data_IF_869782112130
#
_entry.id   IF_869782112130
#
_cell.length_a   1.000
_cell.length_b   1.000
_cell.length_c   1.000
_cell.angle_alpha   90.00
_cell.angle_beta   90.00
_cell.angle_gamma   90.00
#
_symmetry.space_group_name_H-M   'P 1'
#
loop_
_entity.id
_entity.type
_entity.pdbx_description
1 polymer ?
#
# COMPACT_ATOMS: atom_id res chain seq x y z
N UNK A 1 -12.01 -22.36 29.13
CA UNK A 1 -12.16 -21.04 27.97
C UNK A 1 -13.20 -21.17 27.51
N UNK A 2 -13.94 -20.05 27.66
CA UNK A 2 -15.47 -19.85 27.11
C UNK A 2 -15.16 -19.70 25.83
N UNK A 3 -15.71 -19.95 24.75
CA UNK A 3 -15.53 -19.51 23.00
C UNK A 3 -15.60 -18.06 22.88
N UNK A 4 -14.58 -17.60 22.60
CA UNK A 4 -15.16 -15.91 22.10
C UNK A 4 -16.05 -15.70 21.71
N UNK A 5 -16.73 -15.00 21.73
CA UNK A 5 -18.22 -14.86 21.27
C UNK A 5 -17.78 -14.31 19.78
N UNK A 6 -18.40 -14.11 18.81
CA UNK A 6 -17.77 -14.13 17.19
C UNK A 6 -18.09 -12.26 17.38
N UNK A 7 -17.76 -11.68 17.47
CA UNK A 7 -18.11 -10.16 16.66
C UNK A 7 -18.97 -10.21 16.00
N UNK A 8 -20.27 -8.82 16.51
CA UNK A 8 -21.36 -8.29 14.91
C UNK A 8 -21.03 -8.01 13.98
N UNK A 9 -21.74 -8.36 13.29
CA UNK A 9 -21.37 -8.09 11.57
C UNK A 9 -21.37 -7.22 10.98
N UNK A 10 -21.97 -6.04 11.69
CA UNK A 10 -22.09 -4.59 11.59
C UNK A 10 -20.59 -3.73 12.05
N UNK A 11 -20.22 -4.64 13.20
CA UNK A 11 -18.52 -4.32 13.45
C UNK A 11 -17.49 -4.93 12.67
N UNK A 12 -17.72 -5.83 11.54
CA UNK A 12 -16.88 -6.39 10.92
C UNK A 12 -16.91 -5.18 9.45
N UNK A 13 -18.09 -5.41 9.36
CA UNK A 13 -18.14 -4.64 7.86
C UNK A 13 -17.51 -3.05 8.35
N UNK A 14 -17.83 -2.75 9.41
CA UNK A 14 -17.20 -0.71 9.54
C UNK A 14 -15.74 -1.12 9.66
N UNK A 15 -15.32 -2.33 10.23
CA UNK A 15 -14.06 -2.58 10.56
C UNK A 15 -13.30 -2.66 8.99
N UNK A 16 -14.08 -3.08 7.76
CA UNK A 16 -13.88 -3.86 6.55
C UNK A 16 -14.05 -2.66 5.84
N UNK A 17 -14.77 -1.10 5.49
CA UNK A 17 -14.14 -0.13 5.37
C UNK A 17 -13.30 0.46 5.21
N UNK A 18 -13.38 0.58 7.14
CA UNK A 18 -11.78 0.87 7.26
C UNK A 18 -10.36 0.72 6.29
N UNK A 19 -10.05 -0.97 6.30
CA UNK A 19 -9.39 -1.66 5.42
C UNK A 19 -9.74 -1.76 3.93
N UNK A 20 -10.89 -0.95 3.23
CA UNK A 20 -11.10 -0.38 2.33
C UNK A 20 -10.15 0.67 1.46
N UNK A 21 -10.25 1.29 2.64
CA UNK A 21 -9.53 2.94 2.79
C UNK A 21 -7.68 2.54 2.37
N UNK A 22 -7.63 2.02 3.83
CA UNK A 22 -6.07 1.48 3.34
C UNK A 22 -5.41 0.49 2.65
N UNK A 23 -6.37 -0.05 2.14
CA UNK A 23 -5.85 -0.81 0.30
C UNK A 23 -6.00 0.02 -0.60
N UNK A 24 -6.97 1.04 -0.68
CA UNK A 24 -6.74 1.90 -1.81
C UNK A 24 -5.63 2.81 -1.48
N UNK A 25 -5.11 3.51 -0.31
CA UNK A 25 -4.21 4.28 0.14
C UNK A 25 -2.64 3.31 -0.59
N UNK A 26 -2.85 2.15 0.21
CA UNK A 26 -1.76 1.15 0.20
C UNK A 26 -1.53 0.68 -1.72
N UNK A 27 -2.63 0.79 -2.35
CA UNK A 27 -2.53 0.39 -3.78
C UNK A 27 -1.68 1.79 -4.76
N UNK A 28 -2.41 3.11 -3.98
CA UNK A 28 -1.22 3.98 -4.93
C UNK A 28 -0.06 4.24 -4.13
N UNK A 29 0.23 3.91 -3.15
CA UNK A 29 1.40 4.04 -2.75
C UNK A 29 2.43 3.06 -3.54
N UNK A 30 2.11 1.82 -3.86
CA UNK A 30 2.65 0.55 -4.42
C UNK A 30 2.95 0.92 -5.70
N UNK A 31 1.68 1.45 -6.53
CA UNK A 31 2.03 2.04 -7.67
C UNK A 31 3.25 3.24 -7.82
N UNK A 32 2.91 3.89 -7.23
CA UNK A 32 4.25 4.79 -7.44
C UNK A 32 5.22 4.91 -6.60
N UNK A 33 5.77 3.53 -5.91
CA UNK A 33 7.02 2.54 -5.86
C UNK A 33 7.00 2.39 -6.53
N UNK A 34 6.66 1.20 -7.34
CA UNK A 34 6.60 0.43 -8.93
C UNK A 34 6.96 1.05 -9.61
N UNK A 35 6.62 2.62 -9.73
CA UNK A 35 6.73 3.53 -11.09
C UNK A 35 8.33 4.39 -11.04
N UNK A 36 8.28 4.69 -9.79
CA UNK A 36 10.19 5.19 -9.21
C UNK A 36 11.02 4.30 -9.59
N UNK A 37 10.50 2.88 -9.25
CA UNK A 37 11.43 1.71 -9.47
C UNK A 37 11.98 1.67 -10.72
N UNK A 38 10.81 1.39 -11.74
CA UNK A 38 10.96 1.50 -12.81
C UNK A 38 11.87 2.35 -13.70
N UNK A 39 11.35 3.93 -13.16
CA UNK A 39 12.32 4.96 -13.58
C UNK A 39 13.87 4.53 -13.68
N UNK A 40 13.94 4.37 -12.44
CA UNK A 40 15.23 4.32 -11.77
C UNK A 40 15.92 3.15 -12.56
N UNK A 41 15.98 2.10 -12.85
CA UNK A 41 16.11 0.66 -13.88
C UNK A 41 16.23 1.18 -15.24
N UNK A 42 15.28 1.96 -15.84
CA UNK A 42 15.50 2.67 -17.18
C UNK A 42 16.54 3.43 -16.98
N UNK A 43 16.87 4.65 -15.84
CA UNK A 43 17.54 5.57 -16.00
C UNK A 43 19.01 4.43 -16.29
N UNK A 44 19.27 3.34 -15.29
CA UNK A 44 20.25 2.95 -14.99
C UNK A 44 21.05 1.99 -15.99
N UNK A 45 19.85 1.34 -17.08
CA UNK A 45 20.27 0.76 -18.12
C UNK A 45 20.51 2.23 -19.39
N UNK A 46 19.93 2.76 -19.27
CA UNK A 46 20.10 3.91 -20.43
C UNK A 46 21.96 4.81 -19.94
N UNK A 47 22.18 4.59 -19.07
CA UNK A 47 23.52 4.86 -18.14
C UNK A 47 24.13 3.75 -18.99
N UNK A 48 24.27 2.53 -18.17
CA UNK A 48 25.12 1.72 -18.58
C UNK A 48 25.03 1.38 -20.26
N UNK A 49 24.14 1.82 -20.81
CA UNK A 49 24.39 1.47 -22.73
C UNK A 49 25.49 2.84 -23.24
N UNK A 50 24.98 3.97 -22.79
CA UNK A 50 25.64 5.51 -22.98
C UNK A 50 27.34 5.34 -22.23
N UNK A 51 28.13 4.28 -21.59
CA UNK A 51 29.17 4.07 -20.98
C UNK A 51 30.42 3.86 -21.92
N UNK A 52 29.81 3.37 -23.13
CA UNK A 52 30.81 4.24 -23.98
C UNK A 52 31.56 5.18 -24.80
N UNK A 53 32.37 5.65 -24.96
CA UNK A 53 33.06 7.27 -24.48
C UNK A 53 32.93 7.35 -26.60
N UNK A 54 32.11 6.59 -27.12
CA UNK A 54 31.76 7.25 -28.03
C UNK A 54 31.03 8.80 -28.29
N UNK A 55 31.52 9.24 -29.20
CA UNK A 55 30.72 10.63 -29.61
C UNK A 55 29.27 11.03 -29.77
N UNK A 56 28.61 9.75 -30.34
CA UNK A 56 27.24 9.61 -29.93
C UNK A 56 26.58 9.49 -28.32
N UNK A 57 27.78 8.58 -27.50
CA UNK A 57 27.82 8.67 -26.07
C UNK A 57 27.42 9.85 -25.21
N UNK A 58 28.88 10.57 -26.02
CA UNK A 58 29.27 12.12 -25.84
C UNK A 58 27.84 13.04 -25.73
N UNK A 59 27.45 13.10 -26.70
CA UNK A 59 26.71 14.43 -27.12
C UNK A 59 24.83 13.87 -26.63
N UNK A 60 25.08 12.49 -26.56
CA UNK A 60 23.56 11.95 -25.69
C UNK A 60 23.78 12.71 -24.18
N UNK A 61 24.73 12.27 -23.57
CA UNK A 61 25.09 12.71 -22.50
C UNK A 61 25.12 14.35 -22.49
N UNK A 62 25.72 15.27 -23.29
CA UNK A 62 25.69 16.15 -23.21
C UNK A 62 24.31 17.31 -23.66
N UNK A 63 23.55 16.44 -24.24
CA UNK A 63 22.21 16.74 -24.85
C UNK A 63 21.06 16.76 -23.42
N UNK A 64 21.14 15.41 -22.64
CA UNK A 64 20.64 15.31 -21.76
C UNK A 64 21.12 16.46 -20.26
N UNK A 65 22.01 16.77 -20.39
CA UNK A 65 22.87 17.62 -19.19
C UNK A 65 22.29 19.35 -19.60
N UNK A 66 22.14 19.54 -20.87
CA UNK A 66 22.72 20.70 -21.12
C UNK A 66 21.60 21.83 -20.66
N UNK A 67 20.72 21.36 -20.05
CA UNK A 67 20.14 22.39 -18.78
C UNK A 67 20.35 22.36 -17.39
N UNK A 68 21.38 21.58 -17.31
CA UNK A 68 21.26 21.15 -15.66
C UNK A 68 23.45 21.47 -15.36
N UNK A 69 23.75 23.01 -14.63
CA UNK A 69 25.04 22.84 -14.14
C UNK A 69 25.44 21.18 -13.52
N UNK A 70 27.09 21.32 -13.84
CA UNK A 70 27.66 20.19 -12.83
C UNK A 70 27.22 20.07 -11.45
N UNK A 71 26.95 19.37 -10.79
CA UNK A 71 26.74 18.89 -10.00
C UNK A 71 25.02 19.51 -9.22
N UNK A 72 24.32 19.82 -10.47
CA UNK A 72 23.07 20.35 -9.79
C UNK A 72 21.97 19.35 -9.02
N UNK A 73 21.51 19.39 -8.21
CA UNK A 73 20.78 18.85 -6.93
C UNK A 73 19.24 18.46 -7.43
N UNK A 74 19.02 19.42 -8.96
CA UNK A 74 17.69 19.31 -9.25
C UNK A 74 17.76 18.41 -10.37
N UNK A 75 19.05 17.56 -10.63
CA UNK A 75 19.40 17.36 -12.18
C UNK A 75 18.73 15.59 -11.08
N UNK A 76 17.17 15.08 -11.97
CA UNK A 76 16.78 14.11 -11.46
C UNK A 76 17.16 12.56 -12.01
N UNK A 77 18.95 12.37 -11.34
CA UNK A 77 19.13 11.04 -11.25
C UNK A 77 18.81 10.12 -10.60
N UNK A 78 17.86 8.87 -11.51
CA UNK A 78 17.03 7.82 -10.50
C UNK A 78 18.17 6.65 -10.41
N UNK A 79 18.60 6.04 -8.85
CA UNK A 79 18.65 4.96 -9.20
C UNK A 79 18.54 4.12 -8.60
N UNK A 80 18.39 3.02 -8.95
CA UNK A 80 18.09 1.41 -8.37
C UNK A 80 18.51 0.90 -7.26
N UNK A 81 18.20 1.52 -6.23
CA UNK A 81 19.04 1.44 -4.25
C UNK A 81 18.11 0.32 -3.76
N UNK A 82 18.93 -0.42 -2.66
CA UNK A 82 18.19 -1.36 -1.74
C UNK A 82 17.20 -0.77 -1.19
N UNK A 83 17.37 0.93 -0.73
CA UNK A 83 15.98 1.79 -0.25
C UNK A 83 14.96 1.62 -0.92
N UNK A 84 14.91 1.92 -2.33
CA UNK A 84 13.69 2.05 -2.81
C UNK A 84 13.21 0.82 -3.52
N UNK A 85 14.16 -0.26 -3.29
CA UNK A 85 13.08 -1.82 -3.97
C UNK A 85 12.83 -2.00 -2.63
N UNK A 86 13.28 -1.78 -1.75
CA UNK A 86 12.62 -2.39 -0.21
C UNK A 86 11.29 -1.54 0.00
N UNK A 87 11.60 -0.68 -0.10
CA UNK A 87 10.17 0.49 0.21
C UNK A 87 8.82 0.28 -1.32
N UNK A 88 9.34 -0.56 -2.15
CA UNK A 88 8.46 -1.41 -2.80
C UNK A 88 7.95 -2.59 -2.31
N UNK A 89 8.95 -3.58 -1.83
CA UNK A 89 8.22 -4.52 -1.45
C UNK A 89 7.62 -4.77 -0.31
N UNK A 90 7.66 -3.44 0.77
CA UNK A 90 7.07 -3.12 1.75
C UNK A 90 5.82 -2.77 1.38
N UNK A 91 5.84 -1.90 1.00
CA UNK A 91 4.06 -1.41 0.07
C UNK A 91 3.53 -2.64 -0.63
N UNK A 92 3.64 -3.64 -1.19
CA UNK A 92 3.41 -4.60 -1.90
C UNK A 92 2.25 -5.33 -0.59
N UNK A 93 3.78 -5.59 0.06
CA UNK A 93 3.02 -6.94 1.58
C UNK A 93 2.14 -5.75 2.37
N UNK A 94 2.47 -4.59 2.66
CA UNK A 94 0.84 -3.97 3.33
C UNK A 94 -0.28 -3.87 2.76
N UNK A 95 -0.19 -3.94 1.54
CA UNK A 95 -0.76 -3.79 0.23
C UNK A 95 -2.05 -4.87 0.50
N UNK A 96 -1.11 -6.49 0.44
CA UNK A 96 -1.59 -7.78 0.44
C UNK A 96 -2.48 -8.05 1.90
N UNK A 97 -1.47 -7.43 2.65
CA UNK A 97 -2.71 -7.52 4.44
C UNK A 97 -3.80 -6.92 4.23
N UNK A 98 -3.64 -5.59 3.82
CA UNK A 98 -4.62 -4.51 4.10
C UNK A 98 -6.01 -5.35 2.92
N UNK A 99 -5.88 -5.71 1.48
CA UNK A 99 -6.34 -6.86 1.02
C UNK A 99 -6.94 -7.71 1.10
N UNK A 100 -5.95 -9.02 2.24
CA UNK A 100 -6.98 -9.76 2.72
C UNK A 100 -7.93 -9.56 4.07
N UNK A 101 -7.85 -8.36 4.69
CA UNK A 101 -8.87 -7.50 5.48
C UNK A 101 -10.13 -7.29 5.10
N UNK A 102 -10.06 -6.95 3.96
CA UNK A 102 -10.68 -6.34 3.30
C UNK A 102 -11.85 -8.01 2.35
N UNK A 103 -11.01 -8.93 2.44
CA UNK A 103 -11.75 -10.15 1.89
C UNK A 103 -12.53 -10.93 3.40
N UNK A 104 -11.88 -10.95 4.24
CA UNK A 104 -12.28 -11.25 5.82
C UNK A 104 -14.25 -10.30 5.91
N UNK A 105 -13.81 -9.07 5.77
CA UNK A 105 -14.95 -8.39 5.62
C UNK A 105 -16.33 -8.36 5.04
N UNK A 106 -15.76 -8.82 3.62
CA UNK A 106 -16.85 -9.12 3.00
C UNK A 106 -16.77 -10.59 2.87
N UNK A 107 -16.36 -11.36 3.90
CA UNK A 107 -17.08 -13.10 3.88
C UNK A 107 -18.38 -13.06 4.83
N UNK A 108 -18.47 -11.95 5.83
CA UNK A 108 -19.18 -11.42 6.22
C UNK A 108 -20.67 -11.23 5.75
N UNK A 109 -20.43 -10.85 4.38
CA UNK A 109 -22.01 -10.40 3.74
C UNK A 109 -22.43 -11.38 3.40
N UNK A 110 -23.48 -11.36 3.62
CA UNK A 110 -24.88 -12.68 2.68
C UNK A 110 -24.34 -12.43 1.15
N UNK A 111 -24.41 -14.04 0.63
CA UNK A 111 -23.58 -14.63 -0.22
C UNK A 111 -23.57 -13.81 -1.81
N UNK A 112 -25.10 -13.05 -1.85
CA UNK A 112 -25.56 -12.27 -2.87
C UNK A 112 -24.76 -11.12 -3.22
N UNK A 113 -24.28 -10.50 -1.78
CA UNK A 113 -23.49 -9.19 -1.92
C UNK A 113 -22.34 -9.09 -1.68
N UNK A 114 -21.86 -10.52 -1.79
CA UNK A 114 -20.53 -10.75 -1.78
C UNK A 114 -19.98 -10.57 -3.06
N UNK A 115 -18.42 -9.86 -3.24
CA UNK A 115 -17.71 -9.66 -4.13
C UNK A 115 -16.91 -10.60 -4.93
N UNK A 116 -16.28 -10.12 -6.32
CA UNK A 116 -15.50 -11.21 -6.58
C UNK A 116 -14.18 -10.52 -7.18
N UNK A 117 -13.36 -11.14 -7.23
CA UNK A 117 -12.24 -10.60 -8.06
C UNK A 117 -11.51 -12.01 -8.31
N UNK A 118 -10.97 -11.70 -9.30
CA UNK A 118 -9.90 -13.07 -10.03
C UNK A 118 -8.37 -13.01 -9.26
N UNK A 119 -8.03 -14.40 -8.91
CA UNK A 119 -6.83 -14.61 -8.20
C UNK A 119 -6.96 -14.33 -6.65
N UNK A 120 -8.08 -14.43 -6.43
CA UNK A 120 -8.05 -14.49 -4.58
C UNK A 120 -7.01 -15.54 -3.98
N UNK A 121 -7.29 -16.78 -4.68
CA UNK A 121 -6.16 -17.66 -3.94
C UNK A 121 -4.88 -16.76 -4.02
N UNK A 122 -4.06 -16.58 -4.98
CA UNK A 122 -3.14 -15.96 -5.68
C UNK A 122 -2.77 -14.62 -4.60
N UNK A 123 -3.54 -14.28 -4.22
CA UNK A 123 -3.58 -13.01 -2.54
C UNK A 123 -3.33 -13.28 -1.61
N UNK A 124 -3.77 -14.74 -1.26
CA UNK A 124 -3.82 -14.86 0.24
C UNK A 124 -2.36 -15.89 0.07
N UNK A 125 -1.99 -16.62 -1.19
CA UNK A 125 -0.94 -17.25 -0.98
C UNK A 125 0.21 -15.88 -0.94
N UNK A 126 0.29 -15.03 -1.51
CA UNK A 126 1.33 -14.09 -1.25
C UNK A 126 1.76 -13.53 0.32
N UNK A 127 0.08 -13.22 0.41
CA UNK A 127 0.21 -13.24 2.20
C UNK A 127 0.58 -14.03 2.74
N UNK A 128 0.39 -15.31 3.03
CA UNK A 128 0.95 -16.41 3.90
C UNK A 128 2.47 -16.56 3.45
N UNK A 129 3.21 -15.87 2.04
CA UNK A 129 4.71 -15.61 2.01
C UNK A 129 4.99 -15.08 2.72
N UNK A 130 4.52 -13.53 2.67
CA UNK A 130 4.85 -12.16 3.34
C UNK A 130 4.90 -12.46 4.91
N UNK A 131 3.82 -13.27 5.63
CA UNK A 131 3.60 -13.64 6.66
C UNK A 131 4.60 -14.49 7.10
N UNK A 132 4.91 -15.31 6.73
CA UNK A 132 6.21 -16.46 6.81
C UNK A 132 7.17 -16.38 6.03
N UNK A 133 8.13 -14.96 5.97
CA UNK A 133 9.17 -15.14 4.94
C UNK A 133 10.35 -15.27 4.90
N UNK A 134 10.79 -16.62 6.66
CA UNK A 134 11.57 -16.87 7.14
C UNK A 134 11.91 -18.77 6.65
N UNK A 135 10.16 -18.92 6.14
CA UNK A 135 9.83 -19.81 6.06
C UNK A 135 10.36 -20.68 4.30
N UNK A 136 11.64 -20.88 4.46
CA UNK A 136 11.82 -21.13 2.21
C UNK A 136 11.55 -22.25 1.80
N UNK A 137 10.78 -23.02 2.45
CA UNK A 137 10.10 -24.15 1.78
C UNK A 137 8.65 -24.53 2.07
N UNK A 138 8.27 -23.61 3.30
CA UNK A 138 7.01 -23.60 3.73
C UNK A 138 5.86 -23.74 3.04
N UNK A 139 4.37 -24.12 3.56
CA UNK A 139 3.21 -24.36 3.21
C UNK A 139 3.00 -23.55 1.95
N UNK A 140 3.29 -22.24 1.79
CA UNK A 140 2.96 -20.96 1.31
C UNK A 140 3.54 -20.78 0.13
N UNK A 141 5.17 -20.97 0.13
CA UNK A 141 5.79 -20.73 -1.01
C UNK A 141 5.46 -22.12 -1.80
N UNK A 142 5.14 -23.38 -1.27
CA UNK A 142 4.74 -24.90 -1.99
C UNK A 142 3.14 -24.59 -2.81
N UNK A 143 2.35 -23.88 -2.30
CA UNK A 143 1.08 -23.34 -2.62
C UNK A 143 1.45 -22.70 -4.25
N UNK A 144 1.98 -21.51 -3.67
CA UNK A 144 2.51 -20.26 -4.74
C UNK A 144 3.17 -21.34 -5.98
N UNK A 145 4.28 -21.77 -5.92
CA UNK A 145 4.87 -22.58 -6.66
C UNK A 145 4.31 -23.64 -7.47
N UNK A 146 3.15 -24.65 -6.89
CA UNK A 146 2.41 -25.64 -7.38
C UNK A 146 1.43 -24.72 -7.94
N UNK A 147 0.35 -23.95 -7.72
CA UNK A 147 -0.68 -23.20 -7.88
C UNK A 147 -0.46 -22.29 -8.89
N UNK A 148 0.32 -21.20 -8.96
CA UNK A 148 0.76 -20.60 -9.68
C UNK A 148 2.28 -20.00 -9.73
N UNK A 149 2.26 -21.30 -10.95
CA UNK A 149 4.24 -21.44 -11.23
C UNK A 149 4.51 -20.42 -12.10
N UNK A 150 3.97 -19.74 -12.45
CA UNK A 150 3.72 -18.36 -13.83
C UNK A 150 4.15 -17.16 -13.13
N UNK A 151 3.88 -17.48 -11.37
CA UNK A 151 4.31 -15.81 -10.68
C UNK A 151 5.39 -15.86 -9.96
N UNK A 152 6.38 -15.07 -10.02
CA UNK A 152 7.52 -15.20 -8.73
C UNK A 152 7.39 -14.12 -7.34
N UNK A 153 7.59 -14.33 -6.74
CA UNK A 153 7.09 -14.08 -5.47
C UNK A 153 8.12 -12.87 -5.14
N UNK A 154 7.51 -11.81 -4.82
CA UNK A 154 8.35 -10.24 -4.65
C UNK A 154 8.38 -9.73 -6.06
N UNK A 155 7.95 -10.11 -7.27
CA UNK A 155 8.30 -9.67 -8.68
C UNK A 155 6.78 -8.85 -8.67
N UNK A 156 7.18 -7.66 -9.53
CA UNK A 156 6.07 -6.81 -10.29
C UNK A 156 6.25 -6.56 -11.57
N UNK A 157 5.54 -5.91 -12.24
CA UNK A 157 5.68 -6.10 -13.44
C UNK A 157 4.49 -4.34 -13.84
N UNK A 158 5.67 -3.50 -14.70
CA UNK A 158 4.76 -2.45 -14.80
C UNK A 158 4.73 -2.33 -16.49
N UNK A 159 3.56 -1.59 -17.49
CA UNK A 159 3.38 -0.77 -18.65
C UNK A 159 3.47 0.41 -18.70
N UNK A 160 3.12 1.28 -19.17
CA UNK A 160 2.76 2.67 -19.65
C UNK A 160 1.28 2.84 -19.11
N UNK A 161 0.88 1.63 -19.33
CA UNK A 161 -0.85 1.50 -18.19
C UNK A 161 -1.12 0.94 -17.28
N UNK A 162 -0.70 0.45 -16.75
CA UNK A 162 -0.91 -0.87 -16.12
C UNK A 162 0.46 -1.06 -15.13
N UNK A 163 0.05 -2.03 -13.52
CA UNK A 163 0.97 -2.24 -12.83
C UNK A 163 0.57 -3.56 -12.24
N UNK A 164 1.21 -4.02 -12.26
CA UNK A 164 0.92 -5.80 -11.52
C UNK A 164 1.21 -6.30 -10.58
N UNK A 165 0.98 -6.65 -9.62
CA UNK A 165 1.22 -7.27 -8.36
C UNK A 165 1.40 -9.07 -8.45
N UNK A 166 2.67 -9.30 -8.51
CA UNK A 166 3.25 -10.28 -9.10
C UNK A 166 3.59 -11.08 -10.35
N UNK A 167 4.33 -9.78 -10.91
CA UNK A 167 4.45 -10.03 -12.52
C UNK A 167 3.57 -9.65 -13.39
N UNK A 168 3.89 -9.81 -14.52
CA UNK A 168 2.87 -9.69 -15.47
C UNK A 168 1.61 -10.37 -15.49
N UNK A 169 1.64 -11.88 -14.66
CA UNK A 169 0.43 -12.64 -14.94
C UNK A 169 0.08 -12.37 -13.29
N UNK A 170 0.73 -11.67 -12.79
CA UNK A 170 -0.40 -11.46 -11.40
C UNK A 170 -1.80 -10.66 -11.42
N UNK A 171 -1.62 -9.95 -10.70
CA UNK A 171 -3.38 -9.21 -9.93
C UNK A 171 -2.67 -7.72 -10.78
N UNK A 172 -3.14 -7.41 -11.63
CA UNK A 172 -3.52 -5.85 -12.24
C UNK A 172 -3.99 -4.79 -11.29
N UNK A 173 -3.13 -3.63 -10.69
CA UNK A 173 -3.43 -3.09 -10.26
C UNK A 173 -4.77 -2.07 -10.23
N UNK A 174 -5.25 -2.07 -11.44
CA UNK A 174 -6.72 -1.22 -11.62
C UNK A 174 -7.59 -2.36 -11.38
N UNK A 175 -7.83 -3.04 -11.36
CA UNK A 175 -8.36 -4.85 -11.20
C UNK A 175 -8.52 -4.51 -9.51
N UNK A 176 -7.87 -4.71 -8.73
CA UNK A 176 -7.96 -4.31 -7.57
C UNK A 176 -8.58 -3.13 -7.05
N UNK A 177 -8.39 -2.08 -7.81
CA UNK A 177 -8.75 -0.77 -7.36
C UNK A 177 -10.35 -1.14 -7.90
N UNK A 178 -10.95 -1.47 -9.24
CA UNK A 178 -12.46 -1.27 -9.29
C UNK A 178 -12.97 -2.45 -8.57
N UNK A 179 -12.38 -3.87 -8.02
CA UNK A 179 -12.95 -4.52 -7.05
C UNK A 179 -12.92 -3.92 -5.35
N UNK A 180 -11.95 -3.28 -4.92
CA UNK A 180 -11.93 -2.11 -3.89
C UNK A 180 -13.82 -1.50 -3.74
N UNK A 181 -13.69 -0.51 -4.79
CA UNK A 181 -14.70 0.12 -4.92
C UNK A 181 -16.29 -0.73 -4.67
N UNK A 182 -16.26 -1.91 -5.17
CA UNK A 182 -17.40 -2.88 -5.37
C UNK A 182 -17.47 -3.34 -3.80
N UNK A 183 -16.93 -3.53 -3.47
CA UNK A 183 -16.58 -4.02 -1.82
C UNK A 183 -17.43 -2.50 -1.60
N UNK A 184 -16.56 -1.74 -1.52
CA UNK A 184 -16.95 -0.74 -0.77
C UNK A 184 -18.69 0.04 -0.49
N UNK A 185 -18.82 -0.10 -2.15
CA UNK A 185 -20.90 0.01 -2.09
C UNK A 185 -21.12 -1.03 -1.31
N UNK A 186 -21.13 -2.45 -1.69
CA UNK A 186 -21.58 -3.56 -0.49
C UNK A 186 -21.37 -3.48 1.02
N UNK A 187 -20.46 -3.06 1.27
CA UNK A 187 -20.36 -2.93 2.77
C UNK A 187 -20.95 -1.60 3.15
N UNK A 188 -20.99 -0.43 2.44
CA UNK A 188 -21.73 0.77 2.90
C UNK A 188 -23.24 0.23 2.66
N UNK A 189 -23.84 -0.16 1.61
CA UNK A 189 -25.20 -0.42 1.38
C UNK A 189 -25.72 -1.40 3.02
N UNK A 190 -25.06 -2.74 2.93
CA UNK A 190 -25.11 -3.22 4.53
C UNK A 190 -24.92 -2.59 5.62
N UNK A 191 -24.35 -1.62 6.00
CA UNK A 191 -24.43 -1.03 6.99
C UNK A 191 -25.33 0.05 7.26
N UNK A 192 -25.45 0.43 6.30
CA UNK A 192 -26.93 1.78 6.34
C UNK A 192 -28.41 0.65 6.27
N UNK A 193 -28.40 -0.04 5.92
CA UNK A 193 -29.43 -1.45 5.87
C UNK A 193 -29.68 -1.68 7.48
N UNK A 194 -28.54 -1.80 8.19
CA UNK A 194 -28.40 -2.26 9.43
C UNK A 194 -28.97 -0.93 10.68
N UNK A 195 -28.63 0.24 9.75
CA UNK A 195 -29.02 1.63 10.94
C UNK A 195 -27.46 2.44 11.26
N UNK A 196 -26.41 1.83 10.82
CA UNK A 196 -25.49 2.76 10.62
C UNK A 196 -25.14 3.71 10.02
N UNK A 197 -24.75 4.89 10.46
CA UNK A 197 -24.71 5.96 9.59
C UNK A 197 -23.19 5.93 9.15
N UNK A 198 -22.41 5.65 7.73
CA UNK A 198 -21.11 5.58 7.58
C UNK A 198 -21.04 7.06 6.92
N UNK A 199 -19.53 7.91 7.41
CA UNK A 199 -19.50 8.68 7.10
C UNK A 199 -19.16 9.34 5.63
N UNK A 200 -19.41 10.20 5.12
CA UNK A 200 -18.88 10.43 3.73
C UNK A 200 -17.86 11.06 3.57
N UNK A 201 -16.80 11.11 4.25
CA UNK A 201 -15.65 10.89 4.24
C UNK A 201 -14.65 9.83 5.08
N UNK A 202 -13.66 8.92 4.97
CA UNK A 202 -13.43 8.28 5.47
C UNK A 202 -11.83 8.62 5.72
N UNK A 203 -11.69 9.16 4.53
CA UNK A 203 -10.34 10.19 4.98
C UNK A 203 -10.15 11.29 5.77
N UNK A 204 -11.25 11.79 6.36
CA UNK A 204 -11.18 12.84 7.33
C UNK A 204 -10.68 12.82 8.56
N UNK A 205 -9.95 13.46 9.29
CA UNK A 205 -8.94 13.15 10.50
C UNK A 205 -9.79 12.79 11.59
N UNK A 206 -9.19 11.67 12.37
CA UNK A 206 -10.03 11.80 13.68
C UNK A 206 -9.62 12.93 14.73
N UNK A 207 -8.90 14.10 14.49
CA UNK A 207 -8.55 14.93 14.89
C UNK A 207 -9.35 16.02 14.68
N UNK A 208 -9.95 16.65 15.24
CA UNK A 208 -10.83 17.76 15.32
C UNK A 208 -10.48 19.20 14.87
N UNK A 209 -10.55 19.55 13.80
CA UNK A 209 -9.92 21.31 13.11
C UNK A 209 -8.30 20.36 12.33
N UNK A 210 -8.03 19.18 12.41
CA UNK A 210 -7.20 19.23 11.05
C UNK A 210 -7.62 18.80 9.78
N UNK A 211 -9.20 19.09 9.29
CA UNK A 211 -9.70 18.87 7.79
C UNK A 211 -9.50 20.43 7.39
N UNK A 212 -9.18 21.48 8.44
CA UNK A 212 -10.02 22.80 8.41
C UNK A 212 -8.34 23.40 7.71
N UNK A 213 -7.22 22.58 8.18
CA UNK A 213 -5.71 23.37 7.64
C UNK A 213 -6.28 22.86 6.37
N UNK A 214 -5.09 23.70 5.30
CA UNK A 214 -5.02 24.03 3.88
C UNK A 214 -3.67 22.40 3.55
N UNK A 215 -4.14 21.54 3.97
CA UNK A 215 -3.44 20.75 3.48
C UNK A 215 -3.32 20.43 1.53
N UNK A 216 -2.26 19.80 1.22
CA UNK A 216 -2.14 19.50 -0.14
C UNK A 216 -3.42 18.41 -0.37
N UNK A 217 -4.20 18.80 -1.81
CA UNK A 217 -5.35 18.03 -1.91
C UNK A 217 -5.46 16.31 -2.03
N UNK A 218 -3.70 16.11 -1.57
CA UNK A 218 -3.59 14.71 -1.68
C UNK A 218 -2.44 14.72 0.05
N UNK A 219 -3.71 14.09 1.11
CA UNK A 219 -2.87 14.02 2.23
C UNK A 219 -1.59 12.81 2.48
N UNK A 220 -1.83 12.05 1.18
CA UNK A 220 -0.37 11.69 0.86
C UNK A 220 0.81 12.27 0.43
N UNK A 221 1.90 12.79 0.94
CA UNK A 221 3.19 13.10 0.56
C UNK A 221 3.99 12.30 1.19
N UNK A 222 4.43 11.29 0.64
CA UNK A 222 6.26 10.96 0.74
C UNK A 222 7.03 12.02 0.24
N UNK A 223 6.98 13.11 0.93
CA UNK A 223 8.53 14.24 0.72
C UNK A 223 8.68 14.44 1.90
N UNK A 224 10.36 13.73 2.09
CA UNK A 224 11.12 14.18 2.77
C UNK A 224 11.54 15.39 3.39
N UNK A 225 10.14 16.28 3.52
CA UNK A 225 9.70 17.44 3.59
C UNK A 225 8.22 18.05 3.39
N UNK A 226 7.65 18.06 5.02
CA UNK A 226 6.57 18.72 5.06
C UNK A 226 6.77 19.80 4.75
N UNK A 227 5.64 21.22 4.03
CA UNK A 227 6.34 22.61 4.04
C UNK A 227 6.05 22.97 5.65
N UNK A 228 7.26 23.78 5.98
CA UNK A 228 7.27 24.32 7.26
C UNK A 228 6.01 25.12 7.91
N UNK A 229 5.00 24.55 8.40
CA UNK A 229 3.88 24.93 9.10
C UNK A 229 4.47 25.57 10.22
N UNK A 230 4.41 27.10 10.67
CA UNK A 230 4.80 27.77 12.12
C UNK A 230 3.83 26.57 13.08
N UNK A 231 4.54 26.61 14.18
CA UNK A 231 4.03 25.80 15.03
C UNK A 231 2.90 26.30 15.83
N UNK A 232 2.57 27.45 15.65
CA UNK A 232 1.42 28.13 15.76
C UNK A 232 0.25 27.53 15.00
N UNK A 233 0.39 27.25 14.32
CA UNK A 233 -0.72 26.42 13.19
C UNK A 233 -1.22 25.18 13.46
N UNK A 234 0.22 24.13 14.27
CA UNK A 234 -0.72 23.27 14.64
C UNK A 234 -1.85 23.06 15.33
N UNK A 235 -2.82 21.91 15.11
CA UNK A 235 -3.80 21.62 15.72
C UNK A 235 -3.09 20.93 16.88
N UNK A 236 -3.63 22.02 18.16
CA UNK A 236 -3.36 21.53 19.83
C UNK A 236 -4.35 20.62 20.35
N UNK A 237 -5.39 19.85 19.87
CA UNK A 237 -6.51 19.33 20.46
C UNK A 237 -5.80 17.89 20.90
N UNK A 238 -5.80 17.55 22.09
CA UNK A 238 -5.73 16.01 22.18
C UNK A 238 -6.93 14.78 21.69
N UNK A 239 -5.67 13.89 21.46
CA UNK A 239 -6.11 12.47 20.80
C UNK A 239 -7.78 12.53 21.38
N UNK A 240 -8.83 11.86 20.55
CA UNK A 240 -10.22 10.96 21.25
C UNK A 240 -9.34 10.04 22.07
N UNK A 241 -10.04 10.10 23.62
CA UNK A 241 -10.03 9.45 24.44
C UNK A 241 -9.78 7.77 24.30
N UNK A 242 -10.61 7.51 22.69
CA UNK A 242 -10.90 6.26 22.81
C UNK A 242 -9.48 5.40 21.72
N UNK A 243 -9.08 6.41 20.91
CA UNK A 243 -7.66 6.34 19.82
C UNK A 243 -6.75 6.75 20.92
N UNK A 244 -6.37 7.35 22.28
CA UNK A 244 -5.70 7.35 23.09
C UNK A 244 -5.31 5.88 23.82
N UNK A 245 -6.58 5.65 24.52
CA UNK A 245 -6.46 4.00 24.87
C UNK A 245 -5.78 2.63 24.31
N UNK A 246 -6.59 3.19 22.70
CA UNK A 246 -6.18 1.83 21.66
C UNK A 246 -4.31 2.10 22.05
N UNK A 247 -3.66 3.36 21.34
CA UNK A 247 -2.39 3.22 21.32
C UNK A 247 -1.36 3.22 22.68
N UNK A 248 -2.36 3.51 23.84
CA UNK A 248 -1.73 2.79 24.77
C UNK A 248 -1.63 1.19 25.46
N UNK A 249 -2.84 0.90 24.82
CA UNK A 249 -2.62 -0.88 24.89
C UNK A 249 -1.87 -1.60 23.72
N UNK A 250 -1.66 -0.91 22.66
CA UNK A 250 -1.10 -1.32 21.40
C UNK A 250 0.34 -1.19 22.56
N UNK A 251 0.88 -0.25 22.97
CA UNK A 251 2.46 0.12 23.21
C UNK A 251 2.79 -0.70 24.97
N UNK A 252 1.63 -1.11 25.31
CA UNK A 252 1.69 -1.78 26.70
C UNK A 252 2.08 -2.97 25.74
N UNK A 253 1.38 -3.41 24.82
CA UNK A 253 1.52 -5.36 24.17
C UNK A 253 2.76 -5.38 23.34
N UNK A 254 3.54 -4.01 23.29
CA UNK A 254 4.76 -3.88 22.37
C UNK A 254 5.55 -4.05 23.75
N UNK A 255 5.64 -3.25 24.63
CA UNK A 255 6.40 -3.32 25.75
C UNK A 255 6.71 -4.60 26.62
N UNK A 256 5.63 -4.79 26.71
CA UNK A 256 5.67 -6.80 27.40
C UNK A 256 6.16 -7.44 26.78
N UNK A 257 6.25 -7.76 25.55
CA UNK A 257 7.08 -8.68 24.38
C UNK A 257 8.31 -8.26 24.63
N UNK A 258 8.89 -7.32 24.56
CA UNK A 258 9.98 -7.00 24.75
C UNK A 258 10.87 -7.12 26.10
N UNK A 259 10.08 -8.00 27.40
CA UNK A 259 10.25 -8.00 29.21
C UNK A 259 10.09 -9.47 28.66
N UNK A 260 10.81 -10.54 27.36
CA UNK A 260 9.98 -12.04 27.68
C UNK A 260 11.45 -12.56 26.98
N UNK A 261 12.30 -11.77 27.21
CA UNK A 261 13.22 -12.47 26.87
C UNK A 261 14.73 -12.43 28.64
#
# INVERSE_FOLDING_TARGET
>A
MSPKKAAPDEDVWWTGLKWVEAARMQLLRFEDATREWSAALVDAQQRGVLNDDSDQSRQWRASYDTDYGSYDPRRPLRVPTHALHIQLTVEADLLVVAVRNVIRAQARLPEDARTKIGGQDFLKDLRDLAEHFDEQEGRAATSLATNHAEVLPGTFAVSSKETWLGGIHGVPVSRLRAWLERVWSALTEHLEAAGRQVPRDLMASHVLGDDDLAWPPERLRYHWSIPQVEEQEWPRQELPEENAALLDERFLNLRSRDWMD
#
